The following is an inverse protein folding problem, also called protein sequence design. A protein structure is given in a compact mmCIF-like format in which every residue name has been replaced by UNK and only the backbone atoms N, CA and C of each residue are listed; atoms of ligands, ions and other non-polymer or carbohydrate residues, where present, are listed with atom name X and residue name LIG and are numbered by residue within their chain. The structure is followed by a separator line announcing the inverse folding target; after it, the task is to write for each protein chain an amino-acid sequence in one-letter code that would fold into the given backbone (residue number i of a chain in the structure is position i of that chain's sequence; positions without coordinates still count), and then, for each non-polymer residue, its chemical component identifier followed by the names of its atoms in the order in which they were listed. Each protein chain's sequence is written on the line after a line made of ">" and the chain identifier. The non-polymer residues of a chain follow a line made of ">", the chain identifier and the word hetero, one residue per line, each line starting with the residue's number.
data_IF_082224423811
#
_entry.id   IF_082224423811
#
_cell.length_a   1.000
_cell.length_b   1.000
_cell.length_c   1.000
_cell.angle_alpha   90.00
_cell.angle_beta   90.00
_cell.angle_gamma   90.00
#
_symmetry.space_group_name_H-M   'P 1'
#
loop_
_entity.id
_entity.type
_entity.pdbx_description
1 polymer ?
#
# COMPACT_ATOMS: atom_id res chain seq x y z
N UNK A 1 19.85 -8.79 -7.51
CA UNK A 1 18.35 -8.86 -7.26
C UNK A 1 18.29 -7.82 -6.51
N UNK A 2 16.52 -7.39 -6.56
CA UNK A 2 16.80 -6.16 -5.84
C UNK A 2 16.47 -6.45 -4.02
N UNK A 3 17.20 -5.72 -3.42
CA UNK A 3 16.48 -5.89 -2.23
C UNK A 3 15.64 -4.98 -1.82
N UNK A 4 14.74 -5.40 -0.93
CA UNK A 4 13.92 -5.03 -0.20
C UNK A 4 13.32 -4.85 1.34
N UNK A 5 13.19 -3.41 1.99
CA UNK A 5 13.57 -3.52 3.21
C UNK A 5 12.01 -3.49 3.23
N UNK A 6 11.31 -4.46 4.74
CA UNK A 6 10.24 -4.35 5.26
C UNK A 6 9.83 -3.33 5.72
N UNK A 7 8.64 -2.42 5.47
CA UNK A 7 8.28 -1.09 6.38
C UNK A 7 7.17 -1.14 7.05
N UNK A 8 6.28 -2.02 6.70
CA UNK A 8 4.96 -2.77 7.61
C UNK A 8 4.62 -3.87 6.81
N UNK A 9 3.99 -5.05 7.73
CA UNK A 9 3.68 -6.21 7.84
C UNK A 9 2.10 -6.38 8.24
N UNK A 10 1.32 -6.97 7.70
CA UNK A 10 -0.26 -7.16 7.95
C UNK A 10 -0.62 -8.50 8.01
N UNK A 11 -1.25 -9.02 8.98
CA UNK A 11 -1.93 -10.73 8.64
C UNK A 11 -3.14 -9.96 8.24
N UNK A 12 -3.75 -11.44 8.28
CA UNK A 12 -5.07 -11.70 8.55
C UNK A 12 -5.85 -11.34 10.07
N UNK A 13 -5.04 -11.00 10.59
CA UNK A 13 -5.90 -10.48 11.93
C UNK A 13 -6.02 -9.32 11.73
N UNK A 14 -5.37 -8.19 10.87
CA UNK A 14 -5.69 -7.12 10.28
C UNK A 14 -7.19 -6.99 9.77
N UNK A 15 -7.82 -5.52 9.50
CA UNK A 15 -8.79 -5.36 8.44
C UNK A 15 -8.84 -4.35 8.47
N UNK A 16 -8.91 -3.81 7.14
CA UNK A 16 -8.95 -2.54 6.49
C UNK A 16 -10.67 -2.11 6.81
N UNK A 17 -10.47 -0.42 7.50
CA UNK A 17 -11.57 -0.50 8.48
C UNK A 17 -12.30 1.06 6.95
N UNK A 18 -11.15 1.97 6.69
CA UNK A 18 -11.29 2.95 6.16
C UNK A 18 -10.49 2.59 4.65
N UNK A 19 -10.98 3.20 3.90
CA UNK A 19 -9.96 3.46 1.75
C UNK A 19 -10.54 4.49 1.63
N UNK A 20 -10.01 5.12 1.42
CA UNK A 20 -10.08 6.84 0.93
C UNK A 20 -8.62 6.63 -0.35
N UNK A 21 -9.54 7.12 -1.59
CA UNK A 21 -8.61 7.26 -2.88
C UNK A 21 -9.10 8.62 -3.38
N UNK A 22 -7.85 9.28 -3.37
CA UNK A 22 -8.17 10.78 -3.82
C UNK A 22 -7.09 10.76 -4.86
N UNK A 23 -7.80 11.78 -5.78
CA UNK A 23 -7.75 11.81 -7.21
C UNK A 23 -7.55 13.63 -7.77
N UNK A 24 -6.34 14.16 -7.53
CA UNK A 24 -6.65 15.59 -7.53
C UNK A 24 -6.64 15.81 -9.29
N UNK A 25 -8.00 16.57 -10.20
CA UNK A 25 -8.49 17.12 -11.14
C UNK A 25 -7.84 17.28 -11.91
N UNK A 26 -6.50 17.51 -11.74
CA UNK A 26 -5.06 18.00 -12.71
C UNK A 26 -3.67 17.09 -12.23
N UNK A 27 -3.78 16.12 -11.32
CA UNK A 27 -3.01 15.17 -11.61
C UNK A 27 -3.43 13.91 -12.34
N UNK A 28 -2.50 13.12 -12.79
CA UNK A 28 -2.75 12.09 -13.24
C UNK A 28 -2.71 10.67 -12.64
N UNK A 29 -1.89 11.33 -11.09
CA UNK A 29 -1.14 10.15 -9.85
C UNK A 29 -2.38 10.25 -9.21
N UNK A 30 -3.08 8.82 -8.33
CA UNK A 30 -3.89 8.67 -6.89
C UNK A 30 -2.98 8.79 -5.88
N UNK A 31 -3.34 9.36 -4.58
CA UNK A 31 -3.11 8.95 -3.49
C UNK A 31 -3.91 7.88 -3.45
N UNK A 32 -3.95 7.21 -2.31
CA UNK A 32 -5.06 6.25 -1.26
C UNK A 32 -4.20 6.26 0.41
N UNK A 33 -5.32 6.69 1.38
CA UNK A 33 -5.63 6.48 2.01
C UNK A 33 -6.18 4.96 2.61
N UNK A 34 -5.18 4.48 3.57
CA UNK A 34 -5.97 2.83 4.20
C UNK A 34 -5.56 3.16 6.32
N UNK A 35 -6.47 2.48 6.16
CA UNK A 35 -6.74 2.50 7.84
C UNK A 35 -7.04 0.53 8.08
N UNK A 36 -5.60 0.40 8.88
CA UNK A 36 -5.79 -1.30 9.37
C UNK A 36 -5.99 -0.61 10.74
N UNK A 37 -6.97 -2.18 11.19
CA UNK A 37 -7.38 -2.44 12.77
C UNK A 37 -6.91 -3.24 12.84
N UNK A 38 -6.65 -3.83 14.43
CA UNK A 38 -6.79 -4.71 14.99
C UNK A 38 -6.69 -4.60 15.94
N UNK A 39 -7.96 -5.59 16.85
CA UNK A 39 -8.36 -5.20 18.32
C UNK A 39 -8.61 -3.86 18.85
N UNK A 40 -7.44 -3.13 19.41
CA UNK A 40 -7.79 -1.68 19.91
C UNK A 40 -6.59 -0.88 19.29
N UNK A 41 -6.11 -1.16 18.50
CA UNK A 41 -5.04 -0.56 17.50
C UNK A 41 -5.33 -0.45 16.14
N UNK A 42 -4.83 0.79 15.68
CA UNK A 42 -4.91 1.22 14.29
C UNK A 42 -3.93 1.83 13.51
N UNK A 43 -3.86 1.82 12.04
CA UNK A 43 -2.70 2.35 11.86
C UNK A 43 -3.13 2.67 10.46
N UNK A 44 -3.17 4.42 10.13
CA UNK A 44 -3.22 4.70 9.17
C UNK A 44 -2.34 5.30 8.29
N UNK A 45 -2.14 4.43 7.17
CA UNK A 45 -1.29 4.52 5.97
C UNK A 45 -1.57 5.73 4.93
N UNK A 46 -1.00 6.17 4.61
CA UNK A 46 -1.17 7.56 3.25
C UNK A 46 0.06 6.84 2.12
N UNK A 47 -0.56 6.17 0.95
CA UNK A 47 0.35 5.91 -0.27
C UNK A 47 0.17 7.09 -1.34
N UNK A 48 1.28 7.63 -1.79
CA UNK A 48 1.68 8.86 -2.64
C UNK A 48 2.07 8.39 -4.27
N UNK A 49 1.30 8.61 -4.83
CA UNK A 49 1.08 8.19 -6.58
C UNK A 49 1.18 7.13 -6.99
N UNK A 50 0.32 6.58 -6.81
CA UNK A 50 0.14 4.89 -7.08
C UNK A 50 -0.19 5.11 -8.44
N UNK A 51 0.59 3.82 -8.75
CA UNK A 51 0.73 3.74 -10.37
C UNK A 51 -0.46 2.87 -11.08
N UNK A 52 -0.92 1.83 -10.55
CA UNK A 52 -2.66 0.98 -10.47
C UNK A 52 -3.45 0.75 -9.87
N UNK A 53 -4.16 1.74 -9.44
CA UNK A 53 -5.47 1.52 -8.38
C UNK A 53 -6.41 0.48 -8.61
N UNK A 54 -6.05 0.04 -9.53
CA UNK A 54 -6.88 -1.26 -10.83
C UNK A 54 -6.94 -2.22 -9.06
N UNK A 55 -6.38 -2.48 -8.54
CA UNK A 55 -5.99 -3.56 -7.64
C UNK A 55 -6.09 -2.81 -6.14
N UNK A 56 -6.72 -2.19 -5.99
CA UNK A 56 -6.76 -1.25 -4.61
C UNK A 56 -8.02 -2.09 -3.76
N UNK A 57 -8.84 -2.51 -4.39
CA UNK A 57 -10.26 -3.34 -3.35
C UNK A 57 -9.57 -4.50 -2.54
N UNK A 58 -8.54 -5.23 -3.58
CA UNK A 58 -8.26 -6.28 -2.65
C UNK A 58 -7.90 -6.18 -1.75
N UNK A 59 -7.82 -4.86 -0.93
CA UNK A 59 -7.39 -4.30 0.45
C UNK A 59 -8.30 -4.58 1.41
N UNK A 60 -9.38 -4.95 0.97
CA UNK A 60 -10.55 -5.18 1.46
C UNK A 60 -10.29 -6.35 2.40
N UNK A 61 -10.53 -7.79 1.52
CA UNK A 61 -10.26 -9.15 1.42
C UNK A 61 -8.89 -9.63 1.44
N UNK A 62 -7.57 -8.80 2.05
CA UNK A 62 -6.63 -9.33 2.06
C UNK A 62 -6.37 -10.45 3.07
N UNK A 63 -5.61 -11.53 2.77
CA UNK A 63 -5.02 -12.37 4.06
C UNK A 63 -3.62 -11.83 4.77
N UNK A 64 -2.79 -10.86 3.62
CA UNK A 64 -1.57 -10.59 4.20
C UNK A 64 -1.00 -9.21 3.27
N UNK A 65 -0.55 -8.01 4.17
CA UNK A 65 -0.23 -7.17 3.11
C UNK A 65 0.88 -6.56 3.47
N UNK A 66 2.28 -6.76 2.44
CA UNK A 66 3.78 -6.21 2.96
C UNK A 66 3.92 -5.09 1.98
N UNK A 67 4.51 -4.39 2.70
CA UNK A 67 4.57 -3.05 2.25
C UNK A 67 6.22 -2.89 2.39
N UNK A 68 7.15 -2.80 1.29
CA UNK A 68 8.46 -2.71 1.54
C UNK A 68 9.01 -1.63 0.67
N UNK A 69 10.11 -0.92 0.97
CA UNK A 69 11.02 -0.12 0.06
C UNK A 69 12.17 -0.70 -0.67
N UNK A 70 12.22 -0.80 -2.02
CA UNK A 70 12.92 -0.82 -2.68
C UNK A 70 14.39 -0.36 -2.52
N UNK A 71 15.59 -1.16 -1.93
CA UNK A 71 16.89 -0.55 -1.85
C UNK A 71 17.47 -0.78 -2.84
N UNK A 72 18.86 0.34 -2.86
CA UNK A 72 19.23 0.69 -4.01
C UNK A 72 18.15 0.72 -5.62
N UNK A 73 16.96 1.32 -5.49
CA UNK A 73 16.86 1.90 -7.02
C UNK A 73 16.98 2.88 -7.33
N UNK A 74 17.32 2.74 -8.58
CA UNK A 74 18.17 3.87 -9.80
C UNK A 74 16.98 4.60 -10.26
N UNK A 75 15.88 4.91 -9.43
CA UNK A 75 14.56 5.52 -10.09
C UNK A 75 14.23 6.29 -8.85
N UNK A 76 13.67 7.10 -9.32
CA UNK A 76 13.06 7.94 -8.12
C UNK A 76 11.89 8.14 -7.67
N UNK A 77 11.10 7.35 -8.21
CA UNK A 77 9.50 6.97 -8.55
C UNK A 77 9.55 5.50 -8.08
N UNK A 78 8.01 5.14 -7.72
CA UNK A 78 7.79 4.11 -7.71
C UNK A 78 8.80 2.70 -6.80
N UNK A 79 9.08 2.97 -5.48
CA UNK A 79 10.44 2.63 -4.80
C UNK A 79 9.24 2.02 -3.79
N UNK A 80 8.40 2.37 -3.46
CA UNK A 80 7.66 1.42 -2.04
C UNK A 80 6.74 0.02 -3.18
N UNK A 81 6.99 -0.59 -2.71
CA UNK A 81 6.12 -1.94 -3.23
C UNK A 81 4.92 -2.35 -2.68
N UNK A 82 3.92 -2.69 -2.34
CA UNK A 82 2.73 -2.85 -1.65
C UNK A 82 2.15 -4.64 -2.41
N UNK A 83 2.56 -5.19 -1.82
CA UNK A 83 2.30 -6.98 -2.34
C UNK A 83 0.72 -7.28 -0.89
N UNK A 84 -0.13 -7.71 -1.86
CA UNK A 84 -1.43 -8.16 -1.35
C UNK A 84 -1.43 -9.43 -1.72
N UNK A 85 -2.24 -10.78 -0.69
CA UNK A 85 -1.91 -11.89 -0.48
C UNK A 85 -3.47 -12.00 -0.17
N UNK A 86 -4.77 -11.66 -1.22
CA UNK A 86 -5.67 -12.56 -1.06
C UNK A 86 -5.95 -13.85 -2.31
N UNK A 87 -6.76 -14.02 -2.75
CA UNK A 87 -7.75 -15.45 -3.34
C UNK A 87 -6.59 -15.43 -4.42
N UNK A 88 -6.04 -14.34 -5.35
CA UNK A 88 -5.42 -13.80 -6.11
C UNK A 88 -4.00 -12.99 -5.51
N UNK A 89 -3.05 -13.32 -6.25
CA UNK A 89 -1.97 -12.39 -5.34
C UNK A 89 -1.88 -11.53 -6.80
N UNK A 90 -2.22 -9.94 -5.74
CA UNK A 90 -1.89 -8.85 -6.73
C UNK A 90 -1.05 -7.83 -6.40
N UNK A 91 0.03 -6.68 -6.89
CA UNK A 91 0.52 -5.45 -5.90
C UNK A 91 0.07 -4.38 -7.36
N UNK A 92 0.54 -3.35 -6.34
CA UNK A 92 1.04 -1.97 -6.75
C UNK A 92 2.04 -1.45 -6.19
N UNK A 93 2.45 -0.20 -6.77
CA UNK A 93 3.76 0.71 -6.73
C UNK A 93 3.28 2.05 -5.71
N UNK A 94 3.85 2.58 -5.19
CA UNK A 94 3.73 4.10 -4.80
C UNK A 94 5.10 5.05 -4.81
N UNK A 95 5.23 6.25 -4.88
CA UNK A 95 6.28 6.86 -4.83
C UNK A 95 7.08 6.75 -3.13
N UNK A 96 5.77 7.15 -1.84
CA UNK A 96 6.16 7.18 -0.96
C UNK A 96 4.89 6.83 -0.23
N UNK A 97 5.29 6.37 1.40
CA UNK A 97 3.86 5.79 2.42
C UNK A 97 4.64 6.25 3.71
N UNK A 98 3.12 7.32 4.27
CA UNK A 98 3.78 8.05 5.42
C UNK A 98 2.35 7.15 6.10
N UNK A 99 3.07 7.37 7.66
CA UNK A 99 2.19 6.81 8.35
C UNK A 99 1.15 8.21 9.24
N UNK A 100 0.11 7.91 9.39
CA UNK A 100 -0.94 9.13 9.61
C UNK A 100 -0.92 8.98 11.27
#
# INVERSE_FOLDING_TARGET
>A
MSEYNTLYEFDASWKVTQLVVTRDLDQVQSGLQVTFAHAEQSITLAFECIDDPQNIMELMDFQQVVVSEESHAERDFSTIKVELFCDAYAEFWCDAVTKQ
#
